data_IF_716711473261
#
_entry.id   IF_716711473261
#
_cell.length_a   1.000
_cell.length_b   1.000
_cell.length_c   1.000
_cell.angle_alpha   90.00
_cell.angle_beta   90.00
_cell.angle_gamma   90.00
#
_symmetry.space_group_name_H-M   'P 1'
#
loop_
_entity.id
_entity.type
_entity.pdbx_description
1 polymer ?
#
# COMPACT_ATOMS: atom_id res chain seq x y z
N UNK A 1 -0.74 -1.10 15.84
CA UNK A 1 0.64 -0.75 15.16
C UNK A 1 0.00 -0.55 13.15
N UNK A 2 1.24 0.17 12.92
CA UNK A 2 1.12 0.79 11.69
C UNK A 2 2.27 0.12 10.75
N UNK A 3 2.37 -0.58 9.89
CA UNK A 3 3.57 -1.11 9.06
C UNK A 3 3.65 -1.14 7.81
N UNK A 4 4.85 -0.80 7.28
CA UNK A 4 4.93 -0.44 5.96
C UNK A 4 6.13 -1.57 5.28
N UNK A 5 5.57 -2.41 4.18
CA UNK A 5 6.17 -3.46 3.86
C UNK A 5 6.12 -3.10 2.62
N UNK A 6 7.76 -3.00 2.05
CA UNK A 6 8.65 -2.97 0.62
C UNK A 6 9.22 -4.43 0.20
N UNK A 7 9.17 -4.47 -0.76
CA UNK A 7 10.15 -5.51 -1.32
C UNK A 7 9.80 -5.54 -3.22
N UNK A 8 11.11 -6.19 -3.65
CA UNK A 8 11.16 -6.41 -5.17
C UNK A 8 9.96 -7.69 -5.28
N UNK A 9 9.41 -7.52 -7.07
CA UNK A 9 8.83 -8.52 -7.13
C UNK A 9 9.07 -9.32 -7.30
N UNK A 10 8.40 -10.45 -7.29
CA UNK A 10 8.52 -11.78 -6.69
C UNK A 10 9.64 -12.40 -5.62
N UNK A 11 9.98 -11.31 -4.17
CA UNK A 11 10.08 -11.53 -3.10
C UNK A 11 9.58 -12.48 -2.08
N UNK A 12 8.32 -12.62 -2.23
CA UNK A 12 7.35 -13.39 -1.51
C UNK A 12 6.98 -12.27 -0.44
N UNK A 13 7.11 -11.16 -0.67
CA UNK A 13 6.07 -9.76 -0.13
C UNK A 13 4.74 -10.34 0.14
N UNK A 14 3.92 -10.33 -0.86
CA UNK A 14 2.78 -10.52 -0.77
C UNK A 14 2.17 -11.86 0.06
N UNK A 15 3.05 -12.68 0.32
CA UNK A 15 2.99 -14.19 1.08
C UNK A 15 3.16 -13.31 2.62
N UNK A 16 4.09 -12.80 2.52
CA UNK A 16 4.33 -12.07 4.44
C UNK A 16 3.50 -10.98 4.59
N UNK A 17 3.15 -10.47 3.86
CA UNK A 17 2.08 -9.14 3.91
C UNK A 17 0.87 -10.16 4.79
N UNK A 18 0.10 -11.19 4.09
CA UNK A 18 -0.64 -11.56 4.49
C UNK A 18 -0.50 -12.42 5.87
N UNK A 19 0.28 -13.32 6.05
CA UNK A 19 0.88 -13.84 7.40
C UNK A 19 0.95 -12.76 8.22
N UNK A 20 1.36 -11.61 8.38
CA UNK A 20 1.85 -10.95 9.07
C UNK A 20 0.54 -10.71 9.30
N UNK A 21 -0.46 -9.92 8.55
CA UNK A 21 -1.51 -9.27 8.98
C UNK A 21 -2.66 -10.03 9.40
N UNK A 22 -2.34 -11.34 9.09
CA UNK A 22 -3.05 -12.74 10.33
C UNK A 22 -2.47 -12.50 11.67
N UNK A 23 -1.31 -12.58 11.76
CA UNK A 23 -0.57 -12.70 13.26
C UNK A 23 -1.00 -11.58 13.88
N UNK A 24 -0.88 -10.28 13.58
CA UNK A 24 -0.60 -8.98 14.69
C UNK A 24 -1.96 -8.83 14.06
N UNK A 25 -3.16 -8.91 13.44
CA UNK A 25 -4.32 -8.39 13.82
C UNK A 25 -4.41 -7.18 12.96
N UNK A 26 -3.68 -7.13 11.67
CA UNK A 26 -3.43 -5.78 10.69
C UNK A 26 -4.62 -5.77 9.89
N UNK A 27 -4.84 -4.87 9.05
CA UNK A 27 -6.01 -4.70 8.13
C UNK A 27 -4.74 -5.05 6.74
N UNK A 28 -4.71 -5.61 5.70
CA UNK A 28 -3.67 -5.70 4.75
C UNK A 28 -4.61 -4.28 3.48
N UNK A 29 -3.39 -3.61 3.68
CA UNK A 29 -3.77 -2.70 2.56
C UNK A 29 -3.06 -2.69 1.56
N UNK A 30 -3.53 -2.90 0.44
CA UNK A 30 -2.69 -3.74 -1.33
C UNK A 30 -3.12 -1.78 -1.68
N UNK A 31 -2.32 -1.07 -2.23
CA UNK A 31 -3.94 -0.22 -3.44
C UNK A 31 -3.87 -0.40 -4.09
N UNK A 32 -3.12 -1.36 -4.61
CA UNK A 32 -3.50 -1.87 -6.31
C UNK A 32 -4.75 -2.62 -6.50
N UNK A 33 -5.54 -3.73 -5.13
CA UNK A 33 -6.20 -4.10 -5.00
C UNK A 33 -7.32 -2.80 -4.73
N UNK A 34 -7.07 -2.05 -3.67
CA UNK A 34 -8.33 -1.43 -3.88
C UNK A 34 -8.66 -0.44 -5.17
N UNK A 35 -7.46 0.30 -5.76
CA UNK A 35 -8.08 1.07 -7.34
C UNK A 35 -8.26 -0.07 -8.03
N UNK A 36 -8.26 -1.46 -8.08
CA UNK A 36 -9.07 -2.28 -8.82
C UNK A 36 -10.26 -2.81 -8.45
N UNK A 37 -10.69 -2.92 -6.97
CA UNK A 37 -12.08 -2.74 -6.60
C UNK A 37 -12.68 -1.66 -6.79
N UNK A 38 -12.25 -0.48 -6.21
CA UNK A 38 -13.15 0.59 -6.70
C UNK A 38 -13.49 1.05 -8.06
N UNK A 39 -12.63 0.62 -9.28
CA UNK A 39 -12.57 0.43 -10.53
C UNK A 39 -13.85 -0.11 -10.66
N UNK A 40 -14.06 -1.48 -10.35
CA UNK A 40 -14.76 -3.11 -11.15
C UNK A 40 -16.33 -2.37 -9.97
N UNK A 41 -16.52 -1.65 -8.97
CA UNK A 41 -17.30 -1.25 -8.54
C UNK A 41 -18.23 -0.07 -9.11
N UNK A 42 -17.29 0.57 -9.74
CA UNK A 42 -17.68 2.14 -10.39
C UNK A 42 -17.76 2.89 -9.78
N UNK A 43 -17.00 3.17 -8.28
CA UNK A 43 -17.38 4.11 -7.75
C UNK A 43 -16.99 5.67 -8.28
N UNK A 44 -17.17 6.74 -7.71
CA UNK A 44 -16.78 7.62 -8.25
C UNK A 44 -14.71 8.22 -8.58
N UNK A 45 -14.24 7.57 -7.22
CA UNK A 45 -13.17 7.61 -7.29
C UNK A 45 -12.03 6.61 -8.40
N UNK A 46 -13.31 5.41 -8.22
CA UNK A 46 -12.85 4.25 -9.07
C UNK A 46 -13.18 5.02 -10.87
N UNK A 47 -14.12 5.66 -10.99
CA UNK A 47 -14.62 6.09 -12.17
C UNK A 47 -13.29 7.51 -12.84
N UNK A 48 -12.60 7.95 -12.15
CA UNK A 48 -11.74 8.97 -11.60
C UNK A 48 -10.73 8.29 -11.80
N UNK A 49 -10.50 7.36 -11.64
CA UNK A 49 -9.06 6.41 -11.92
C UNK A 49 -8.94 5.92 -13.20
N UNK A 50 -10.15 5.23 -13.89
CA UNK A 50 -10.78 4.62 -14.85
C UNK A 50 -10.29 5.23 -16.18
N UNK A 51 -10.79 7.19 -15.70
CA UNK A 51 -10.19 8.00 -16.83
C UNK A 51 -8.88 8.42 -17.46
N UNK A 52 -8.47 8.19 -15.96
CA UNK A 52 -6.49 8.52 -15.89
C UNK A 52 -6.12 7.36 -16.59
N UNK A 53 -6.50 6.01 -17.06
CA UNK A 53 -6.07 4.91 -17.44
C UNK A 53 -6.03 4.78 -19.08
N UNK A 54 -7.37 5.49 -18.78
CA UNK A 54 -7.62 5.26 -20.20
C UNK A 54 -7.07 6.56 -21.10
N UNK A 55 -6.46 7.26 -20.70
CA UNK A 55 -6.28 8.27 -21.70
C UNK A 55 -4.60 7.93 -21.26
N UNK A 56 -3.85 6.97 -21.23
CA UNK A 56 -2.52 6.31 -20.79
C UNK A 56 -1.74 7.01 -19.27
N UNK A 57 -2.13 7.95 -18.80
CA UNK A 57 -1.91 9.01 -17.52
C UNK A 57 -1.79 7.76 -16.10
N UNK A 58 -0.78 8.06 -15.35
CA UNK A 58 -0.83 7.36 -13.97
C UNK A 58 -1.90 7.80 -13.17
N UNK A 59 -2.32 6.99 -12.46
CA UNK A 59 -3.25 7.49 -11.37
C UNK A 59 -2.58 8.67 -10.50
N UNK A 60 -3.26 9.62 -9.98
CA UNK A 60 -2.39 10.21 -9.29
C UNK A 60 -2.35 10.26 -7.58
N UNK A 61 -1.43 10.50 -7.60
CA UNK A 61 -1.07 10.42 -5.61
C UNK A 61 -2.35 10.71 -5.08
N UNK A 62 -2.75 11.77 -5.62
CA UNK A 62 -3.94 12.68 -4.38
C UNK A 62 -5.19 11.22 -4.50
N UNK A 63 -5.42 10.84 -5.66
CA UNK A 63 -6.97 10.15 -5.81
C UNK A 63 -6.20 8.59 -5.09
N UNK A 64 -4.83 8.16 -4.90
CA UNK A 64 -4.76 6.98 -4.52
C UNK A 64 -4.72 7.01 -2.83
N UNK A 65 -4.47 8.24 -2.20
CA UNK A 65 -5.00 8.51 -1.08
C UNK A 65 -6.24 8.75 -0.60
N UNK A 66 -7.00 9.42 -1.57
CA UNK A 66 -8.44 9.42 -1.43
C UNK A 66 -9.18 8.42 -1.26
N UNK A 67 -8.39 7.22 -1.88
CA UNK A 67 -9.28 5.99 -1.65
C UNK A 67 -8.81 4.89 -0.17
N UNK A 68 -7.86 5.82 -0.02
CA UNK A 68 -7.01 4.40 1.37
C UNK A 68 -7.75 5.68 2.32
N UNK A 69 -8.16 6.88 2.35
CA UNK A 69 -9.22 7.65 3.16
C UNK A 69 -10.41 7.33 3.17
N UNK A 70 -11.55 7.28 2.49
CA UNK A 70 -12.28 6.72 1.95
C UNK A 70 -12.87 5.52 2.59
N UNK A 71 -11.57 4.34 2.54
CA UNK A 71 -12.18 2.92 2.37
C UNK A 71 -11.72 3.05 4.44
N UNK A 72 -10.35 3.65 4.71
CA UNK A 72 -9.85 3.29 6.38
C UNK A 72 -9.94 4.36 7.17
N UNK A 73 -11.04 5.19 6.75
CA UNK A 73 -11.26 6.07 7.47
C UNK A 73 -12.00 6.21 8.80
N UNK A 74 -12.57 4.93 9.05
CA UNK A 74 -13.42 4.40 10.28
C UNK A 74 -12.46 2.89 10.27
N UNK A 75 -11.22 2.34 9.97
CA UNK A 75 -10.88 1.81 10.75
C UNK A 75 -10.28 1.95 12.03
N UNK A 76 -10.52 0.98 12.81
CA UNK A 76 -9.29 1.00 14.57
C UNK A 76 -8.71 0.44 14.33
N UNK A 77 -8.27 -0.91 13.71
CA UNK A 77 -7.55 -1.62 13.63
C UNK A 77 -5.92 -1.05 13.16
N UNK A 78 -5.06 -1.60 13.26
CA UNK A 78 -3.67 -1.52 12.40
C UNK A 78 -3.58 -1.62 11.42
N UNK A 79 -2.61 -1.08 10.74
CA UNK A 79 -2.54 -1.44 9.07
C UNK A 79 -1.43 -1.59 8.56
N UNK A 80 -1.51 -2.62 7.65
CA UNK A 80 0.02 -3.14 6.84
C UNK A 80 -0.02 -2.37 5.34
N UNK A 81 0.41 -1.64 5.19
CA UNK A 81 0.55 -1.26 4.07
C UNK A 81 1.64 -1.99 2.90
N UNK A 82 1.27 -2.73 1.63
CA UNK A 82 1.90 -3.96 0.90
C UNK A 82 2.23 -2.97 -0.22
N UNK A 83 3.23 -2.40 -0.38
CA UNK A 83 3.73 -2.45 -1.61
C UNK A 83 3.61 -0.64 -1.92
N UNK A 84 3.22 0.40 -0.48
CA UNK A 84 2.80 1.71 -0.72
C UNK A 84 3.88 2.16 0.38
N UNK A 85 4.17 3.49 0.72
CA UNK A 85 4.38 3.90 -0.03
C UNK A 85 5.48 3.90 -1.17
N UNK A 86 5.70 4.51 -2.38
CA UNK A 86 6.86 4.30 -3.30
C UNK A 86 7.68 5.79 -3.19
N UNK A 87 7.62 6.72 -3.50
CA UNK A 87 7.53 8.22 -3.48
C UNK A 87 7.34 8.72 -2.15
N UNK A 88 8.76 10.00 -1.97
CA UNK A 88 8.74 11.07 -1.04
C UNK A 88 7.38 11.45 -1.16
N UNK A 89 6.72 11.70 -1.95
CA UNK A 89 5.11 12.49 -2.04
C UNK A 89 4.50 11.41 -1.06
N UNK A 90 3.85 10.10 -1.46
CA UNK A 90 3.47 9.62 -1.12
C UNK A 90 3.64 9.13 0.32
N UNK A 91 4.83 8.70 0.67
CA UNK A 91 5.12 9.33 2.28
C UNK A 91 4.81 10.02 3.32
N UNK A 92 4.98 11.08 2.60
CA UNK A 92 4.46 12.45 3.45
C UNK A 92 3.08 12.44 3.62
N UNK A 93 2.16 12.56 2.52
CA UNK A 93 0.80 12.50 2.26
C UNK A 93 0.72 11.19 3.52
N UNK A 94 0.53 10.32 3.46
CA UNK A 94 0.55 8.75 4.50
C UNK A 94 0.75 9.01 6.10
N UNK A 95 1.95 9.74 6.21
CA UNK A 95 2.30 10.36 7.57
C UNK A 95 1.45 11.35 7.67
N UNK A 96 1.21 12.89 7.12
CA UNK A 96 -0.02 13.46 7.47
C UNK A 96 -1.07 12.85 7.83
N UNK A 97 -1.46 11.91 7.06
CA UNK A 97 -2.98 11.23 7.35
C UNK A 97 -3.05 10.47 8.59
N UNK A 98 -1.90 9.67 8.87
CA UNK A 98 -1.58 9.29 10.06
C UNK A 98 -1.11 10.18 11.67
N UNK A 99 -0.70 11.21 11.12
CA UNK A 99 -0.76 12.09 11.85
C UNK A 99 -2.10 13.08 12.50
N UNK A 100 -3.00 13.03 11.47
CA UNK A 100 -4.71 13.80 11.98
C UNK A 100 -5.32 12.94 12.61
N UNK A 101 -4.86 11.48 12.32
CA UNK A 101 -5.57 10.64 13.43
C UNK A 101 -4.71 10.43 14.88
N UNK A 102 -3.86 10.99 15.03
CA UNK A 102 -2.69 10.45 16.53
C UNK A 102 -2.35 9.54 16.02
N UNK A 103 -2.09 9.32 15.10
CA UNK A 103 -1.52 7.71 14.71
C UNK A 103 0.13 8.11 14.24
N UNK A 104 1.36 7.14 13.67
CA UNK A 104 2.26 7.31 12.98
C UNK A 104 2.27 5.37 12.58
N UNK A 105 3.29 5.57 12.34
CA UNK A 105 4.34 4.65 11.40
C UNK A 105 4.94 3.45 12.36
N UNK A 106 4.98 2.94 12.80
CA UNK A 106 5.68 2.21 13.75
C UNK A 106 7.02 1.30 13.10
N UNK A 107 6.89 1.09 11.82
CA UNK A 107 7.54 -0.16 11.27
C UNK A 107 7.58 0.19 9.92
N UNK A 108 8.99 0.10 9.22
CA UNK A 108 8.93 0.02 7.65
C UNK A 108 9.72 -1.24 7.10
N UNK A 109 9.66 -2.24 6.98
CA UNK A 109 10.09 -3.47 6.93
C UNK A 109 10.73 -3.49 5.11
N UNK A 110 12.10 -3.47 4.71
CA UNK A 110 11.88 -3.88 3.37
C UNK A 110 12.72 -5.25 3.01
N UNK A 111 11.76 -6.09 2.53
CA UNK A 111 12.06 -7.22 1.68
C UNK A 111 13.02 -7.42 0.48
N UNK A 112 14.28 -7.94 0.76
CA UNK A 112 15.12 -8.29 -0.38
C UNK A 112 15.74 -9.45 -0.73
N UNK A 113 14.97 -10.47 -0.30
CA UNK A 113 15.16 -12.03 -0.55
C UNK A 113 15.63 -12.27 -2.04
N UNK A 114 15.04 -11.55 -3.05
CA UNK A 114 15.56 -11.91 -4.45
C UNK A 114 17.00 -11.48 -4.85
N UNK A 115 17.23 -10.58 -4.26
CA UNK A 115 18.32 -10.08 -4.18
C UNK A 115 19.84 -10.53 -3.73
N UNK A 116 19.23 -11.18 -2.23
CA UNK A 116 19.96 -11.73 -1.66
C UNK A 116 20.11 -13.39 -2.10
N UNK A 117 19.14 -14.13 -2.96
CA UNK A 117 19.30 -15.39 -3.93
C UNK A 117 20.64 -15.10 -4.64
N UNK A 118 20.23 -13.86 -5.73
CA UNK A 118 21.18 -13.41 -6.51
C UNK A 118 22.81 -13.50 -5.76
N UNK A 119 22.91 -13.26 -4.93
CA UNK A 119 24.19 -12.54 -4.23
C UNK A 119 25.00 -14.13 -3.86
N UNK A 120 23.57 -14.82 -3.52
CA UNK A 120 24.50 -16.68 -2.93
C UNK A 120 24.97 -17.18 -4.18
N UNK A 121 24.39 -17.19 -5.25
CA UNK A 121 24.39 -17.56 -6.89
C UNK A 121 25.72 -16.88 -7.23
N UNK A 122 26.01 -15.84 -6.98
CA UNK A 122 27.16 -15.29 -7.54
C UNK A 122 28.78 -15.60 -6.89
N UNK A 123 28.51 -16.50 -5.69
CA UNK A 123 29.56 -17.12 -4.80
C UNK A 123 29.59 -18.68 -5.36
#
# INVERSE_FOLDING_TARGET
>A
MNIILLGYPGSGKGTLAKDLSKELDLVHVSTGDILRDEMAKKTPLGAEAASYMASGRLVSDRLVMDMIKSRLGSETRGLLFDGFPRTVAQAESLDAWFSSRSQEIDSVVFLNVAEDVRLREDL
#
